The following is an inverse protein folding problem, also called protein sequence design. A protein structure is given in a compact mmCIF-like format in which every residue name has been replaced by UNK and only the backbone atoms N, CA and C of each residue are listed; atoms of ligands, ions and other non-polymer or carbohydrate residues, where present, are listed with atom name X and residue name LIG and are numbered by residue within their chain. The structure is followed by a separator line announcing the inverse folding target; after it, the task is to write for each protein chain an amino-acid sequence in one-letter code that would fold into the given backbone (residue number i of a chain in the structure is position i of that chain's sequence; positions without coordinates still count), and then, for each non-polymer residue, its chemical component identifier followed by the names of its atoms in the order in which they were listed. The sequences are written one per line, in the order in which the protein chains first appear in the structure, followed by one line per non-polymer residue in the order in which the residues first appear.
data_IF_991352040035
#
_entry.id   IF_991352040035
#
_cell.length_a   1.000
_cell.length_b   1.000
_cell.length_c   1.000
_cell.angle_alpha   90.00
_cell.angle_beta   90.00
_cell.angle_gamma   90.00
#
_symmetry.space_group_name_H-M   'P 1'
#
loop_
_entity.id
_entity.type
_entity.pdbx_description
1 polymer ?
#
# COMPACT_ATOMS: atom_id res chain seq x y z
N UNK A 1 25.42 10.04 22.57
CA UNK A 1 23.95 10.21 23.33
C UNK A 1 23.06 8.83 23.20
N UNK A 2 22.31 8.58 23.72
CA UNK A 2 21.47 7.09 23.44
C UNK A 2 20.61 7.46 21.79
N UNK A 3 20.63 6.28 21.44
CA UNK A 3 19.95 6.48 20.43
C UNK A 3 18.05 6.08 20.27
N UNK A 4 16.89 7.19 20.43
CA UNK A 4 15.46 6.27 21.10
C UNK A 4 14.92 5.91 19.27
N UNK A 5 14.23 4.88 19.78
CA UNK A 5 13.38 3.82 18.27
C UNK A 5 12.56 5.41 18.37
N UNK A 6 12.34 5.55 16.39
CA UNK A 6 11.70 6.18 16.06
C UNK A 6 10.47 6.11 15.05
N UNK A 7 9.70 6.20 14.89
CA UNK A 7 8.12 6.24 14.22
C UNK A 7 8.83 6.29 12.42
N UNK A 8 9.87 7.38 11.92
CA UNK A 8 9.73 7.81 10.94
C UNK A 8 10.77 6.26 10.01
N UNK A 9 9.91 5.79 9.57
CA UNK A 9 10.14 4.68 8.60
C UNK A 9 9.67 5.29 6.63
N UNK A 10 10.82 4.90 6.27
CA UNK A 10 10.63 5.31 4.39
C UNK A 10 10.13 4.43 3.76
N UNK A 11 9.50 3.80 4.16
CA UNK A 11 8.19 2.57 3.79
C UNK A 11 7.07 2.22 4.15
N UNK A 12 5.91 1.91 3.40
CA UNK A 12 4.72 2.14 3.61
C UNK A 12 3.95 0.17 3.24
N UNK A 13 5.48 -0.17 2.45
CA UNK A 13 4.84 -1.75 2.06
C UNK A 13 6.02 -2.31 2.14
N UNK A 14 6.08 -3.74 2.81
CA UNK A 14 7.43 -4.82 2.85
C UNK A 14 6.81 -5.74 1.98
N UNK A 15 7.98 -6.20 1.15
CA UNK A 15 7.51 -7.87 0.62
C UNK A 15 8.33 -8.56 1.52
N UNK A 16 8.16 -10.04 1.24
CA UNK A 16 9.11 -11.13 1.93
C UNK A 16 8.62 -12.68 1.12
N UNK A 17 9.15 -13.63 1.60
CA UNK A 17 8.69 -15.02 0.78
C UNK A 17 8.64 -15.51 2.30
N UNK A 18 7.26 -16.52 2.14
CA UNK A 18 7.24 -17.36 3.35
C UNK A 18 8.15 -18.47 3.55
N UNK A 19 8.04 -19.53 4.66
CA UNK A 19 8.29 -20.47 4.36
C UNK A 19 8.59 -21.62 3.29
N UNK A 20 6.94 -21.59 2.55
CA UNK A 20 6.89 -22.16 1.60
C UNK A 20 6.90 -21.44 0.26
N UNK A 21 7.66 -20.28 0.35
CA UNK A 21 8.29 -19.46 -0.92
C UNK A 21 7.07 -18.80 -1.75
N UNK A 22 5.46 -18.48 -1.02
CA UNK A 22 4.63 -17.38 -1.41
C UNK A 22 5.00 -15.95 -0.69
N UNK A 23 4.78 -15.12 -1.69
CA UNK A 23 4.82 -13.83 -1.34
C UNK A 23 3.80 -13.58 -0.34
N UNK A 24 4.86 -12.46 0.77
CA UNK A 24 3.69 -11.52 1.63
C UNK A 24 4.12 -10.72 1.68
N UNK A 25 2.96 -9.29 2.02
CA UNK A 25 2.84 -7.96 1.42
C UNK A 25 2.34 -7.99 2.85
N UNK A 26 3.51 -6.71 3.18
CA UNK A 26 3.25 -6.56 4.74
C UNK A 26 2.95 -5.00 4.86
N UNK A 27 2.19 -4.07 5.20
CA UNK A 27 2.17 -3.16 5.92
C UNK A 27 3.58 -3.12 6.86
N UNK A 28 3.80 -1.92 6.99
CA UNK A 28 4.60 -0.95 7.59
C UNK A 28 4.95 -1.62 9.00
N UNK A 29 3.32 -1.11 9.67
CA UNK A 29 2.72 -1.38 10.57
C UNK A 29 3.41 -3.10 11.58
N UNK A 30 3.48 -4.03 10.56
CA UNK A 30 3.51 -5.77 11.23
C UNK A 30 5.27 -5.41 11.22
N UNK A 31 5.99 -4.54 10.87
CA UNK A 31 7.31 -4.41 10.43
C UNK A 31 7.67 -3.42 12.09
N UNK A 32 7.27 -2.53 11.86
CA UNK A 32 7.70 -1.37 12.78
C UNK A 32 6.92 -1.39 14.04
N UNK A 33 6.15 -2.29 14.27
CA UNK A 33 5.14 -2.26 15.82
C UNK A 33 3.98 -1.26 15.54
N UNK A 34 3.75 -1.09 16.69
CA UNK A 34 2.69 0.00 17.09
C UNK A 34 3.47 1.76 16.84
N UNK A 35 4.62 1.65 17.28
CA UNK A 35 5.43 2.96 16.76
C UNK A 35 4.99 3.34 15.43
N UNK A 36 5.37 2.26 14.43
CA UNK A 36 5.40 2.71 12.51
C UNK A 36 3.68 3.37 12.37
N UNK A 37 2.76 2.80 13.22
CA UNK A 37 1.03 3.08 13.23
C UNK A 37 1.04 4.79 13.45
N UNK A 38 1.88 5.13 14.19
CA UNK A 38 1.45 6.36 14.92
C UNK A 38 1.17 7.82 13.65
N UNK A 39 1.96 7.30 12.84
CA UNK A 39 2.52 8.64 11.54
C UNK A 39 2.04 8.27 10.43
N UNK A 40 1.50 6.90 9.91
CA UNK A 40 1.27 6.41 9.19
C UNK A 40 0.34 5.21 9.19
N UNK A 41 -0.98 5.15 8.34
CA UNK A 41 -1.81 3.89 8.82
C UNK A 41 -1.82 3.12 7.18
N UNK A 42 -1.26 2.04 6.95
CA UNK A 42 -1.25 1.96 5.92
C UNK A 42 -2.28 0.32 5.89
N UNK A 43 -3.26 0.16 5.03
CA UNK A 43 -4.31 -0.62 4.49
C UNK A 43 -4.04 -1.72 3.52
N UNK A 44 -4.33 -2.74 3.58
CA UNK A 44 -3.98 -3.75 2.64
C UNK A 44 -5.35 -4.44 2.34
N UNK A 45 -5.70 -4.41 1.31
CA UNK A 45 -7.16 -5.79 0.70
C UNK A 45 -6.86 -6.18 -0.76
N UNK A 46 -7.37 -7.50 -0.73
CA UNK A 46 -7.01 -8.02 -2.36
C UNK A 46 -8.50 -7.50 -2.84
N UNK A 47 -8.56 -7.44 -4.04
CA UNK A 47 -9.83 -6.91 -4.60
C UNK A 47 -9.88 -8.27 -6.27
N UNK A 48 -11.15 -8.58 -6.39
CA UNK A 48 -11.06 -8.95 -7.56
C UNK A 48 -10.74 -8.42 -9.08
N UNK A 49 -10.30 -9.35 -9.82
CA UNK A 49 -9.68 -8.91 -11.61
C UNK A 49 -8.50 -9.29 -11.57
N UNK A 50 -8.00 -8.45 -12.63
CA UNK A 50 -6.90 -8.55 -12.70
C UNK A 50 -6.03 -7.23 -12.73
N UNK A 51 -4.56 -6.88 -12.97
CA UNK A 51 -4.48 -5.87 -12.61
C UNK A 51 -5.03 -4.50 -13.71
N UNK A 52 -4.50 -4.84 -14.86
CA UNK A 52 -5.64 -4.29 -15.67
C UNK A 52 -7.13 -3.61 -15.57
N UNK A 53 -7.87 -4.65 -15.47
CA UNK A 53 -8.89 -4.99 -15.44
C UNK A 53 -9.34 -3.62 -14.00
N UNK A 54 -8.84 -3.65 -12.82
CA UNK A 54 -8.81 -2.84 -11.46
C UNK A 54 -8.55 -1.40 -11.58
N UNK A 55 -9.65 -0.39 -12.49
CA UNK A 55 -9.27 0.91 -12.73
C UNK A 55 -9.72 1.97 -11.53
N UNK A 56 -10.72 1.57 -10.94
CA UNK A 56 -10.79 2.18 -9.12
C UNK A 56 -10.76 0.69 -8.01
N UNK A 57 -10.01 1.80 -6.89
CA UNK A 57 -10.07 0.84 -5.70
C UNK A 57 -11.25 0.63 -4.65
N UNK A 58 -11.58 0.06 -4.05
CA UNK A 58 -12.54 -0.26 -2.63
C UNK A 58 -12.63 1.39 -1.89
N UNK A 59 -13.73 1.38 -1.69
CA UNK A 59 -13.33 2.59 -0.73
C UNK A 59 -13.14 2.75 0.92
N UNK A 60 -13.85 1.12 1.14
CA UNK A 60 -13.42 0.79 2.52
C UNK A 60 -13.23 -0.45 2.37
N UNK A 61 -12.67 -1.33 3.21
CA UNK A 61 -12.27 -3.21 3.87
C UNK A 61 -10.84 -3.06 4.05
N UNK A 62 -10.12 -2.13 4.26
CA UNK A 62 -8.56 -2.45 4.37
C UNK A 62 -8.14 -3.37 5.49
N UNK A 63 -7.34 -3.88 5.34
CA UNK A 63 -6.89 -4.51 6.86
C UNK A 63 -5.83 -3.53 6.90
N UNK A 64 -5.81 -3.32 7.93
CA UNK A 64 -4.40 -2.10 8.44
C UNK A 64 -3.27 -2.87 9.34
N UNK A 65 -3.20 -4.00 10.18
CA UNK A 65 -2.83 -4.78 10.98
C UNK A 65 -2.37 -5.83 10.01
N UNK A 66 -3.00 -6.90 9.05
CA UNK A 66 -2.86 -8.24 8.70
C UNK A 66 -1.59 -8.54 7.36
N UNK A 67 -0.76 -9.43 7.42
CA UNK A 67 -0.29 -9.55 6.37
C UNK A 67 -0.94 -9.94 5.15
N UNK A 68 -0.81 -9.99 4.00
CA UNK A 68 -1.76 -11.05 3.07
C UNK A 68 -0.38 -11.73 1.85
N UNK A 69 -0.81 -12.76 2.35
CA UNK A 69 0.07 -13.75 1.16
C UNK A 69 -0.73 -14.17 -0.15
N UNK A 70 -0.18 -13.83 -1.43
CA UNK A 70 -0.48 -13.57 -2.43
C UNK A 70 0.36 -14.27 -3.13
N UNK A 71 -0.46 -14.55 -4.19
CA UNK A 71 -0.03 -15.66 -5.36
C UNK A 71 0.02 -14.63 -6.44
N UNK A 72 1.14 -15.02 -7.40
CA UNK A 72 1.14 -14.21 -8.75
C UNK A 72 -0.42 -13.52 -9.24
N UNK A 73 -0.14 -12.64 -9.80
CA UNK A 73 -1.44 -11.99 -10.11
C UNK A 73 -2.65 -11.27 -9.78
N UNK A 74 -2.44 -12.38 -8.10
CA UNK A 74 -3.25 -11.21 -7.39
C UNK A 74 -3.32 -9.57 -7.17
N UNK A 75 -4.14 -9.19 -6.73
CA UNK A 75 -4.19 -7.30 -7.31
C UNK A 75 -4.09 -7.77 -5.74
N UNK A 76 -3.84 -6.40 -4.83
CA UNK A 76 -3.84 -5.84 -3.57
C UNK A 76 -4.36 -4.66 -3.89
N UNK A 77 -5.02 -3.91 -3.56
CA UNK A 77 -5.46 -2.49 -3.35
C UNK A 77 -4.73 -1.84 -1.95
N UNK A 78 -4.25 -0.65 -1.66
CA UNK A 78 -3.47 -0.10 -0.59
C UNK A 78 -4.40 1.17 -0.46
N UNK A 79 -4.13 1.41 0.74
CA UNK A 79 -5.08 2.81 1.77
C UNK A 79 -3.54 3.35 2.44
N UNK A 80 -3.03 4.52 1.94
CA UNK A 80 -2.35 5.23 3.17
C UNK A 80 -2.84 6.39 3.81
N UNK A 81 -3.11 6.20 4.65
CA UNK A 81 -3.34 7.40 5.68
C UNK A 81 -2.30 7.91 6.40
N UNK A 82 -1.43 9.47 6.08
CA UNK A 82 -0.64 9.89 6.13
C UNK A 82 -0.31 11.33 6.68
N UNK A 83 -0.61 12.19 7.65
CA UNK A 83 -0.55 13.02 8.22
C UNK A 83 0.24 14.32 7.28
N UNK A 84 1.55 13.91 6.40
CA UNK A 84 1.87 14.85 5.75
C UNK A 84 1.75 14.81 4.48
N UNK A 85 0.83 13.53 3.64
CA UNK A 85 1.37 13.28 2.44
C UNK A 85 -0.21 14.17 1.84
N UNK A 86 -0.74 14.82 2.53
CA UNK A 86 -2.04 15.76 2.00
C UNK A 86 -2.12 17.46 2.39
N UNK A 87 -0.92 17.65 2.95
CA UNK A 87 -1.07 19.07 3.55
C UNK A 87 -0.80 20.24 2.46
N UNK A 88 -0.76 19.63 1.43
CA UNK A 88 -0.43 20.97 0.44
C UNK A 88 -1.64 21.08 -0.64
N UNK A 89 -2.88 19.87 -0.12
CA UNK A 89 -3.55 19.89 -1.24
C UNK A 89 -4.31 21.39 0.00
N UNK A 90 -4.81 22.68 -1.59
CA UNK A 90 -6.06 23.57 -0.57
C UNK A 90 -7.31 23.61 -0.46
N UNK A 91 -7.70 22.23 -0.20
CA UNK A 91 -8.96 21.86 -0.35
C UNK A 91 -9.57 21.79 1.13
N UNK A 92 -10.40 22.83 1.51
CA UNK A 92 -10.91 22.64 2.82
C UNK A 92 -11.97 21.24 3.78
N UNK A 93 -11.57 20.44 2.76
CA UNK A 93 -12.17 18.78 3.06
C UNK A 93 -10.92 17.94 3.53
N UNK A 94 -10.00 19.27 3.91
CA UNK A 94 -8.82 18.18 4.73
C UNK A 94 -8.54 17.32 5.53
N UNK A 95 -10.29 17.56 6.29
CA UNK A 95 -10.28 16.67 7.48
C UNK A 95 -11.03 15.13 6.97
N UNK A 96 -11.32 14.64 5.80
CA UNK A 96 -11.92 13.75 4.90
C UNK A 96 -11.09 13.11 4.08
N UNK A 97 -10.36 13.66 3.93
CA UNK A 97 -9.37 12.91 2.57
C UNK A 97 -7.97 12.96 2.64
N UNK A 98 -7.66 12.40 3.88
CA UNK A 98 -5.77 12.23 4.00
C UNK A 98 -5.90 10.64 3.58
N UNK A 99 -6.16 10.36 2.38
CA UNK A 99 -5.64 8.74 2.03
C UNK A 99 -5.47 8.86 0.16
N UNK A 100 -4.21 8.34 0.60
CA UNK A 100 -3.51 8.04 -0.80
C UNK A 100 -4.08 6.87 -1.23
N UNK A 101 -4.15 6.21 -2.08
CA UNK A 101 -4.99 4.89 -2.85
C UNK A 101 -3.67 4.58 -3.74
N UNK A 102 -3.53 3.07 -3.68
CA UNK A 102 -2.73 2.48 -5.05
C UNK A 102 -3.41 1.11 -5.23
N UNK A 103 -2.79 0.41 -6.27
CA UNK A 103 -3.00 -0.95 -6.48
C UNK A 103 -1.69 -1.23 -6.92
N UNK A 104 -1.69 -2.60 -6.11
CA UNK A 104 0.25 -3.37 -6.59
C UNK A 104 -0.76 -4.97 -7.04
N UNK A 105 0.40 -5.47 -7.71
CA UNK A 105 0.75 -6.87 -8.35
C UNK A 105 1.94 -7.74 -8.28
N UNK A 106 1.84 -8.62 -8.18
CA UNK A 106 3.13 -9.53 -7.79
C UNK A 106 2.92 -10.37 -9.36
N UNK A 107 3.81 -9.90 -9.84
CA UNK A 107 3.74 -10.39 -11.22
C UNK A 107 4.52 -11.99 -11.59
N UNK A 108 5.81 -11.73 -10.63
CA UNK A 108 6.34 -13.02 -10.74
C UNK A 108 7.30 -13.31 -9.14
N UNK A 109 7.70 -14.52 -9.30
CA UNK A 109 8.92 -14.87 -7.94
C UNK A 109 9.85 -15.71 -8.16
N UNK A 110 10.77 -15.37 -8.26
CA UNK A 110 12.07 -16.35 -8.15
C UNK A 110 12.35 -16.61 -7.14
N UNK A 111 11.73 -17.79 -6.69
CA UNK A 111 12.42 -18.25 -5.33
C UNK A 111 13.88 -19.00 -5.23
N UNK A 112 14.49 -19.15 -5.96
CA UNK A 112 15.77 -19.58 -6.20
C UNK A 112 16.89 -18.45 -5.90
N UNK A 113 16.65 -16.83 -6.38
CA UNK A 113 17.31 -16.35 -6.21
C UNK A 113 16.39 -14.80 -5.08
N UNK A 114 15.52 -15.36 -4.38
CA UNK A 114 14.41 -14.45 -3.34
C UNK A 114 14.14 -13.39 -4.09
N UNK A 115 14.10 -13.05 -5.66
CA UNK A 115 13.08 -12.45 -6.23
C UNK A 115 11.81 -11.90 -6.24
N UNK A 116 11.26 -10.68 -6.03
CA UNK A 116 9.21 -10.62 -6.40
C UNK A 116 9.42 -9.30 -7.20
N UNK A 117 9.12 -9.68 -8.46
CA UNK A 117 8.84 -8.97 -9.46
C UNK A 117 7.04 -7.94 -9.03
N UNK A 118 6.86 -6.90 -8.90
CA UNK A 118 5.82 -6.01 -8.87
C UNK A 118 5.71 -4.83 -9.78
N UNK A 119 4.03 -4.40 -10.18
CA UNK A 119 3.48 -3.60 -10.50
C UNK A 119 3.18 -2.56 -9.56
N UNK A 120 3.03 -1.66 -9.66
CA UNK A 120 1.98 -0.73 -8.83
C UNK A 120 1.44 0.48 -9.85
N UNK A 121 0.34 1.15 -9.09
CA UNK A 121 -0.22 2.07 -9.81
C UNK A 121 -0.33 3.17 -8.25
N UNK A 122 0.12 4.05 -8.46
CA UNK A 122 -0.55 5.14 -7.11
C UNK A 122 -0.65 6.42 -7.46
N UNK A 123 -2.26 6.80 -7.16
CA UNK A 123 -2.36 8.02 -7.07
C UNK A 123 -2.74 8.95 -6.15
N UNK A 124 -1.22 10.24 -6.52
CA UNK A 124 -0.73 10.91 -5.39
C UNK A 124 -2.23 11.86 -5.17
N UNK A 125 -3.37 12.28 -5.68
CA UNK A 125 -4.17 13.02 -5.17
C UNK A 125 -5.12 12.59 -3.93
N UNK A 126 -5.24 13.11 -3.02
CA UNK A 126 -5.77 12.43 -1.94
C UNK A 126 -7.42 12.25 -1.98
N UNK A 127 -7.66 11.48 -1.51
CA UNK A 127 -9.39 10.67 -1.70
C UNK A 127 -9.67 10.29 -3.07
N UNK A 128 -8.82 10.13 -4.22
CA UNK A 128 -8.95 9.92 -5.58
C UNK A 128 -8.93 8.64 -5.60
N UNK A 129 -9.34 7.47 -5.95
CA UNK A 129 -8.88 5.86 -6.55
C UNK A 129 -8.83 5.40 -7.47
N UNK A 130 -8.79 6.35 -8.21
CA UNK A 130 -8.76 6.10 -9.77
C UNK A 130 -7.19 5.43 -10.01
N UNK A 131 -6.96 4.60 -10.35
CA UNK A 131 -5.42 3.80 -10.63
C UNK A 131 -5.70 2.79 -12.03
N UNK A 132 -5.60 3.48 -12.56
CA UNK A 132 -5.04 3.56 -14.07
C UNK A 132 -4.05 3.53 -14.61
N UNK A 133 -3.31 2.57 -14.85
CA UNK A 133 -1.84 2.68 -15.21
C UNK A 133 -1.96 3.51 -16.52
N UNK A 134 -0.83 4.30 -16.77
CA UNK A 134 -0.32 5.21 -17.85
C UNK A 134 -1.28 6.44 -17.92
N UNK A 135 -2.24 6.62 -17.16
CA UNK A 135 -3.44 7.67 -16.87
C UNK A 135 -2.74 8.55 -15.93
N UNK A 136 -3.50 9.92 -15.93
CA UNK A 136 -3.56 11.01 -15.40
C UNK A 136 -4.91 10.90 -14.41
N UNK A 137 -4.26 10.68 -12.97
CA UNK A 137 -5.48 10.23 -12.06
C UNK A 137 -7.24 10.92 -12.29
N UNK A 138 -8.02 10.09 -12.42
CA UNK A 138 -9.22 11.42 -12.26
C UNK A 138 -10.40 11.15 -11.00
N UNK A 139 -10.61 11.34 -11.07
CA UNK A 139 -11.77 11.38 -9.85
C UNK A 139 -12.56 10.56 -10.38
#
# INVERSE_FOLDING_TARGET
GPSHATAAFSFDVAFDLDASNRTVVMPVRTLGGALAGTLKRVGLQVVPGTFASVLEVPATGYDTLGVKTVAPGVVLAVELQDGTACYSSYNLTVITSQIIYAKLVVDSVDAATRRIFTRSVVDPNCGYRGVVPDSVPKR
#
